data_IF_721999380655
#
_entry.id   IF_721999380655
#
_cell.length_a   1.000
_cell.length_b   1.000
_cell.length_c   1.000
_cell.angle_alpha   90.00
_cell.angle_beta   90.00
_cell.angle_gamma   90.00
#
_symmetry.space_group_name_H-M   'P 1'
#
loop_
_entity.id
_entity.type
_entity.pdbx_description
1 polymer ?
#
# COMPACT_ATOMS: atom_id res chain seq x y z
N UNK A 1 58.57 -57.12 84.65
CA UNK A 1 59.11 -56.98 83.17
C UNK A 1 59.03 -58.24 82.62
N UNK A 2 57.72 -58.83 81.82
CA UNK A 2 57.22 -58.18 80.54
C UNK A 2 55.96 -58.37 80.46
N UNK A 3 55.05 -58.25 79.75
CA UNK A 3 54.47 -57.85 78.65
C UNK A 3 53.21 -58.96 78.50
N UNK A 4 51.85 -58.71 77.84
CA UNK A 4 50.98 -58.06 77.72
C UNK A 4 49.71 -58.85 76.73
N UNK A 5 48.53 -57.90 76.82
CA UNK A 5 47.23 -58.58 76.48
C UNK A 5 47.17 -59.37 75.01
N UNK A 6 46.51 -60.19 74.81
CA UNK A 6 45.38 -60.09 74.51
C UNK A 6 44.54 -61.58 73.78
N UNK A 7 43.39 -62.47 73.78
CA UNK A 7 42.99 -63.86 73.58
C UNK A 7 41.25 -63.40 72.93
N UNK A 8 42.45 -62.89 71.45
CA UNK A 8 40.82 -62.66 70.71
C UNK A 8 40.73 -63.35 69.65
N UNK A 9 39.43 -64.10 69.65
CA UNK A 9 38.95 -65.07 68.55
C UNK A 9 39.37 -65.08 67.42
N UNK A 10 40.24 -66.72 66.75
CA UNK A 10 40.37 -65.96 65.54
C UNK A 10 39.02 -66.81 64.57
N UNK A 11 38.17 -66.23 64.08
CA UNK A 11 37.01 -66.07 63.18
C UNK A 11 37.60 -66.22 61.92
N UNK A 12 37.29 -67.22 61.46
CA UNK A 12 37.52 -67.35 59.76
C UNK A 12 37.84 -65.96 58.84
N UNK A 13 38.70 -65.64 58.91
CA UNK A 13 38.58 -63.98 57.93
C UNK A 13 38.25 -64.18 56.41
N UNK A 14 38.40 -65.51 56.06
CA UNK A 14 38.41 -65.65 54.55
C UNK A 14 37.17 -65.94 53.93
N UNK A 15 35.90 -66.56 54.52
CA UNK A 15 34.85 -66.48 54.00
C UNK A 15 34.52 -64.96 54.10
N UNK A 16 34.51 -64.17 54.80
CA UNK A 16 34.02 -62.47 54.84
C UNK A 16 34.90 -61.95 54.02
N UNK A 17 36.50 -62.18 53.69
CA UNK A 17 36.78 -61.32 53.01
C UNK A 17 36.04 -61.58 51.60
N UNK A 18 35.97 -62.94 50.94
CA UNK A 18 35.63 -63.00 49.79
C UNK A 18 33.83 -62.56 49.60
N UNK A 19 32.86 -62.40 50.37
CA UNK A 19 31.81 -61.68 50.81
C UNK A 19 32.12 -60.37 49.81
N UNK A 20 33.08 -59.52 50.96
CA UNK A 20 33.33 -58.30 50.79
C UNK A 20 33.97 -57.64 49.08
N UNK A 21 34.57 -58.81 48.71
CA UNK A 21 35.24 -58.55 47.25
C UNK A 21 34.27 -59.05 46.36
N UNK A 22 33.38 -59.74 46.61
CA UNK A 22 32.09 -59.83 45.82
C UNK A 22 31.43 -58.44 45.40
N UNK A 23 31.09 -57.95 46.59
CA UNK A 23 30.54 -57.02 47.04
C UNK A 23 30.95 -55.91 46.32
N UNK A 24 32.44 -55.58 46.58
CA UNK A 24 33.04 -54.51 45.65
C UNK A 24 33.12 -54.77 43.98
N UNK A 25 33.22 -55.80 43.78
CA UNK A 25 33.14 -56.28 42.53
C UNK A 25 31.67 -55.55 41.98
N UNK A 26 31.03 -56.23 42.60
CA UNK A 26 29.41 -55.98 41.93
C UNK A 26 29.25 -54.81 41.91
N UNK A 27 29.35 -54.34 43.31
CA UNK A 27 29.14 -52.64 42.90
C UNK A 27 30.18 -51.60 42.15
N UNK A 28 31.13 -52.20 42.04
CA UNK A 28 32.04 -51.67 40.87
C UNK A 28 31.65 -51.78 39.62
N UNK A 29 30.90 -53.13 38.92
CA UNK A 29 30.33 -53.47 38.07
C UNK A 29 29.08 -52.77 37.44
N UNK A 30 28.13 -52.43 38.71
CA UNK A 30 26.68 -51.71 38.80
C UNK A 30 27.40 -50.20 38.59
N UNK A 31 28.48 -49.52 39.18
CA UNK A 31 28.54 -48.09 39.35
C UNK A 31 29.15 -47.87 37.70
N UNK A 32 30.12 -48.67 37.44
CA UNK A 32 30.40 -49.00 35.55
C UNK A 32 29.19 -48.21 34.08
N UNK A 33 28.28 -49.43 35.00
CA UNK A 33 27.16 -49.73 34.28
C UNK A 33 26.30 -48.08 33.98
N UNK A 34 26.25 -47.97 35.14
CA UNK A 34 25.21 -46.66 35.43
C UNK A 34 25.94 -45.33 34.84
N UNK A 35 27.27 -45.40 35.15
CA UNK A 35 28.39 -43.99 34.30
C UNK A 35 28.33 -44.34 32.61
N UNK A 36 28.53 -45.81 32.30
CA UNK A 36 28.26 -45.69 30.85
C UNK A 36 27.01 -45.45 30.31
N UNK A 37 25.91 -45.63 30.82
CA UNK A 37 24.58 -45.28 30.31
C UNK A 37 24.09 -43.72 30.40
N UNK A 38 24.83 -42.90 31.21
CA UNK A 38 24.80 -41.50 31.60
C UNK A 38 25.73 -41.10 30.18
N UNK A 39 26.23 -41.20 29.23
CA UNK A 39 27.43 -41.36 28.55
C UNK A 39 26.16 -40.98 27.21
N UNK A 40 25.39 -42.06 27.12
CA UNK A 40 24.57 -42.21 25.47
C UNK A 40 23.45 -41.42 25.42
N UNK A 41 23.01 -40.51 26.44
CA UNK A 41 21.35 -39.52 26.29
C UNK A 41 22.09 -38.57 25.36
N UNK A 42 23.45 -37.83 25.58
CA UNK A 42 23.45 -36.94 24.89
C UNK A 42 23.80 -37.05 23.07
N UNK A 43 24.53 -38.56 23.09
CA UNK A 43 24.36 -38.54 21.63
C UNK A 43 22.75 -39.01 20.57
N UNK A 44 22.37 -39.13 21.59
CA UNK A 44 20.56 -39.41 21.09
C UNK A 44 20.05 -38.33 21.14
N UNK A 45 20.52 -36.67 21.35
CA UNK A 45 19.55 -35.73 21.65
C UNK A 45 20.33 -35.14 20.23
N UNK A 46 21.67 -35.58 20.00
CA UNK A 46 22.33 -35.04 18.64
C UNK A 46 21.77 -35.35 17.61
N UNK A 47 21.53 -36.61 17.41
CA UNK A 47 20.76 -37.44 16.81
C UNK A 47 19.45 -37.06 15.85
N UNK A 48 18.82 -36.75 16.79
CA UNK A 48 17.24 -36.23 17.18
C UNK A 48 17.53 -34.43 16.39
N UNK A 49 18.71 -33.65 17.11
CA UNK A 49 18.36 -32.30 16.58
C UNK A 49 18.91 -32.37 15.21
N UNK A 50 20.29 -33.16 14.78
CA UNK A 50 20.79 -33.44 13.20
C UNK A 50 19.25 -33.64 12.14
N UNK A 51 18.68 -34.47 12.84
CA UNK A 51 17.45 -35.03 11.97
C UNK A 51 16.65 -33.52 11.78
N UNK A 52 16.45 -33.04 12.48
CA UNK A 52 15.30 -31.81 12.87
C UNK A 52 16.34 -30.24 12.10
N UNK A 53 17.42 -30.79 12.16
CA UNK A 53 17.89 -29.50 11.48
C UNK A 53 18.19 -29.22 9.68
N UNK A 54 18.13 -30.78 9.22
CA UNK A 54 18.03 -31.33 7.97
C UNK A 54 16.60 -30.98 7.75
N UNK A 55 15.77 -31.23 8.62
CA UNK A 55 14.51 -30.81 7.80
C UNK A 55 14.08 -29.44 7.80
N UNK A 56 14.77 -28.50 8.61
CA UNK A 56 14.44 -26.96 8.51
C UNK A 56 15.52 -26.60 7.26
N UNK A 57 16.66 -27.12 7.18
CA UNK A 57 17.49 -26.92 5.79
C UNK A 57 16.38 -27.08 4.60
N UNK A 58 15.87 -28.48 4.22
CA UNK A 58 14.45 -28.53 3.03
C UNK A 58 13.87 -27.69 2.78
N UNK A 59 12.98 -27.28 4.38
CA UNK A 59 12.15 -26.27 4.17
C UNK A 59 12.72 -24.84 4.05
N UNK A 60 14.09 -24.50 4.71
CA UNK A 60 14.53 -23.11 3.55
C UNK A 60 14.88 -23.43 2.34
N UNK A 61 15.01 -24.28 1.54
CA UNK A 61 15.23 -24.58 0.02
C UNK A 61 14.29 -24.37 -0.75
N UNK A 62 12.85 -24.90 -0.12
CA UNK A 62 11.87 -24.76 -0.59
C UNK A 62 11.05 -23.76 -0.46
N UNK A 63 11.57 -22.66 0.87
CA UNK A 63 11.19 -21.08 0.46
C UNK A 63 11.67 -20.63 -0.34
N UNK A 64 12.72 -20.89 -0.60
CA UNK A 64 14.19 -20.21 -1.39
C UNK A 64 13.59 -20.41 -2.84
N UNK A 65 13.26 -21.07 -3.37
CA UNK A 65 12.89 -21.84 -4.71
C UNK A 65 11.65 -20.89 -4.64
N UNK A 66 11.01 -21.13 -4.04
CA UNK A 66 9.30 -20.18 -4.08
C UNK A 66 9.62 -18.84 -3.99
N UNK A 67 10.21 -17.98 -3.37
CA UNK A 67 10.31 -16.79 -3.78
C UNK A 67 11.55 -16.40 -4.61
N UNK A 68 12.17 -17.41 -5.39
CA UNK A 68 12.84 -16.97 -6.31
C UNK A 68 11.96 -17.43 -7.19
N UNK A 69 11.12 -17.73 -7.56
CA UNK A 69 9.95 -17.62 -8.51
C UNK A 69 9.18 -16.16 -8.54
N UNK A 70 8.70 -16.10 -6.96
CA UNK A 70 8.03 -14.87 -6.79
C UNK A 70 9.06 -13.60 -7.00
N UNK A 71 10.41 -13.16 -7.26
CA UNK A 71 11.00 -12.55 -7.61
C UNK A 71 11.19 -12.08 -8.95
N UNK A 72 11.22 -13.94 -9.92
CA UNK A 72 11.34 -13.48 -10.94
C UNK A 72 9.95 -13.09 -11.64
N UNK A 73 8.95 -13.33 -10.93
CA UNK A 73 7.75 -13.07 -11.55
C UNK A 73 7.10 -11.27 -11.28
N UNK A 74 7.55 -10.59 -10.17
CA UNK A 74 7.92 -9.02 -9.92
C UNK A 74 8.26 -8.41 -10.64
N UNK A 75 9.86 -8.72 -10.95
CA UNK A 75 10.85 -8.24 -11.80
C UNK A 75 9.69 -8.29 -13.63
N UNK A 76 8.91 -9.02 -13.94
CA UNK A 76 8.64 -9.45 -15.65
C UNK A 76 7.49 -8.29 -14.94
N UNK A 77 7.09 -7.86 -14.30
CA UNK A 77 5.64 -6.85 -13.77
C UNK A 77 6.24 -5.38 -13.95
N UNK A 78 7.14 -5.53 -13.42
CA UNK A 78 7.98 -4.29 -13.23
C UNK A 78 8.52 -3.94 -14.15
N UNK A 79 9.26 -4.70 -15.42
CA UNK A 79 8.76 -4.33 -16.98
C UNK A 79 7.45 -4.01 -17.47
N UNK A 80 6.54 -4.58 -17.17
CA UNK A 80 5.50 -4.31 -17.97
C UNK A 80 5.27 -2.88 -17.39
N UNK A 81 5.52 -2.68 -16.07
CA UNK A 81 4.96 -1.08 -15.67
C UNK A 81 5.87 -0.41 -16.25
N UNK A 82 7.10 0.22 -16.37
CA UNK A 82 7.69 0.09 -17.31
C UNK A 82 7.76 0.69 -18.90
N UNK A 83 7.05 -0.36 -19.32
CA UNK A 83 6.56 -0.34 -20.96
C UNK A 83 5.20 0.44 -21.08
N UNK A 84 4.33 0.45 -19.59
CA UNK A 84 3.37 0.93 -20.06
C UNK A 84 3.52 2.30 -19.48
N UNK A 85 4.48 2.55 -18.57
CA UNK A 85 5.35 4.38 -18.04
C UNK A 85 5.36 4.76 -19.70
N UNK A 86 6.21 3.95 -20.33
CA UNK A 86 6.50 4.64 -21.46
C UNK A 86 5.88 5.15 -23.05
N UNK A 87 5.01 4.33 -23.08
CA UNK A 87 3.54 4.31 -23.86
C UNK A 87 3.23 5.94 -23.31
N UNK A 88 2.38 5.91 -22.14
CA UNK A 88 1.79 7.16 -21.49
C UNK A 88 2.77 8.64 -21.71
N UNK A 89 3.80 8.24 -21.10
CA UNK A 89 5.34 9.56 -21.97
C UNK A 89 4.36 10.26 -22.99
N UNK A 90 4.80 8.90 -23.74
CA UNK A 90 5.05 9.27 -25.34
C UNK A 90 3.74 10.09 -25.64
N UNK A 91 2.34 9.83 -25.66
CA UNK A 91 1.34 10.28 -25.81
C UNK A 91 0.71 11.42 -25.24
N UNK A 92 1.55 11.73 -24.25
CA UNK A 92 1.48 12.93 -23.80
C UNK A 92 1.85 13.90 -24.42
N UNK A 93 3.20 13.62 -24.83
CA UNK A 93 3.84 14.42 -25.90
C UNK A 93 3.22 14.61 -27.28
N UNK A 94 2.86 14.03 -27.26
CA UNK A 94 1.70 13.95 -28.65
C UNK A 94 0.64 15.17 -28.23
N UNK A 95 -0.01 14.74 -27.46
CA UNK A 95 -0.78 15.54 -27.24
C UNK A 95 -0.90 17.05 -26.88
N UNK A 96 -0.04 17.38 -26.55
CA UNK A 96 1.57 18.66 -25.86
C UNK A 96 1.52 19.20 -27.43
N UNK A 97 1.92 18.16 -28.60
CA UNK A 97 2.22 18.65 -29.16
C UNK A 97 1.36 19.60 -30.34
N UNK A 98 0.18 18.34 -30.30
CA UNK A 98 -1.40 18.72 -31.13
C UNK A 98 -1.78 20.00 -30.32
N UNK A 99 -1.93 20.27 -28.94
CA UNK A 99 -2.78 21.88 -28.56
C UNK A 99 -1.72 22.50 -28.76
N UNK A 100 -0.43 22.25 -29.15
CA UNK A 100 0.39 23.90 -29.40
C UNK A 100 0.37 23.99 -30.71
N UNK A 101 0.43 22.98 -31.87
CA UNK A 101 0.16 23.46 -32.60
C UNK A 101 -1.02 23.79 -33.20
N UNK A 102 -2.12 23.76 -32.44
CA UNK A 102 -3.77 24.04 -32.97
C UNK A 102 -3.85 25.72 -32.40
N UNK A 103 -3.12 25.89 -31.31
CA UNK A 103 -3.21 26.94 -30.78
C UNK A 103 -1.99 28.23 -31.65
N UNK A 104 -1.11 27.67 -31.81
CA UNK A 104 -0.48 28.54 -33.12
C UNK A 104 -1.63 28.59 -34.23
N UNK A 105 -2.00 27.49 -34.68
CA UNK A 105 -3.10 27.61 -36.10
C UNK A 105 -4.12 28.95 -35.60
N UNK A 106 -4.72 28.79 -34.35
CA UNK A 106 -6.18 29.52 -34.17
C UNK A 106 -5.40 31.17 -33.99
N UNK A 107 -4.46 31.66 -33.14
CA UNK A 107 -3.81 32.13 -33.28
C UNK A 107 -3.46 33.37 -34.67
N UNK A 108 -2.75 32.40 -35.07
CA UNK A 108 -3.16 32.83 -37.07
C UNK A 108 -4.30 33.59 -37.68
N UNK A 109 -4.99 32.73 -37.19
CA UNK A 109 -6.76 32.80 -37.91
C UNK A 109 -7.30 34.38 -37.39
N UNK A 110 -6.95 34.80 -35.94
CA UNK A 110 -7.35 35.74 -35.51
C UNK A 110 -6.35 36.72 -35.63
N UNK A 111 -5.22 36.43 -36.23
CA UNK A 111 -4.36 37.91 -36.51
C UNK A 111 -5.22 37.87 -38.71
N UNK A 112 -5.18 37.28 -38.99
CA UNK A 112 -5.38 37.04 -40.65
C UNK A 112 -7.30 37.88 -40.29
N UNK A 113 -7.98 37.45 -38.99
CA UNK A 113 -9.61 37.96 -39.35
C UNK A 113 -9.62 39.72 -38.78
N UNK A 114 -8.15 39.91 -38.19
CA UNK A 114 -8.01 41.25 -37.73
C UNK A 114 -7.49 42.31 -38.97
N UNK A 115 -6.90 41.44 -39.53
CA UNK A 115 -6.21 42.55 -40.71
C UNK A 115 -7.46 42.41 -41.86
N UNK A 116 -8.19 41.55 -41.87
CA UNK A 116 -9.23 41.28 -42.73
C UNK A 116 -10.62 42.60 -42.62
N UNK A 117 -10.58 42.32 -40.82
CA UNK A 117 -11.94 43.52 -40.69
C UNK A 117 -10.43 45.22 -40.67
N UNK A 118 -9.44 45.17 -40.62
CA UNK A 118 -8.91 46.75 -40.82
C UNK A 118 -8.98 46.99 -42.35
N UNK A 119 -8.68 46.07 -43.32
CA UNK A 119 -9.58 46.51 -45.05
C UNK A 119 -10.52 46.71 -45.18
N UNK A 120 -11.67 45.82 -44.21
CA UNK A 120 -13.02 46.39 -44.55
C UNK A 120 -13.47 48.04 -44.12
N UNK A 121 -12.59 47.98 -42.56
CA UNK A 121 -12.92 49.26 -41.98
C UNK A 121 -11.90 50.40 -42.86
N UNK A 122 -10.71 49.99 -43.93
CA UNK A 122 -10.27 51.23 -44.86
C UNK A 122 -10.64 51.34 -46.16
N UNK A 123 -12.16 51.15 -46.58
CA UNK A 123 -12.72 51.11 -47.86
C UNK A 123 -13.19 52.26 -48.12
N UNK A 124 -13.46 52.44 -49.75
CA UNK A 124 -14.17 53.98 -49.78
C UNK A 124 -15.64 54.11 -49.21
N UNK A 125 -15.58 55.41 -48.13
CA UNK A 125 -17.17 56.05 -47.43
C UNK A 125 -17.45 56.43 -48.63
N UNK A 126 -18.93 56.21 -49.14
CA UNK A 126 -19.87 57.08 -49.80
C UNK A 126 -20.07 57.98 -49.05
N UNK A 127 -19.92 59.31 -49.33
CA UNK A 127 -20.27 60.75 -48.49
C UNK A 127 -21.88 60.91 -48.75
N UNK A 128 -22.63 61.18 -47.78
CA UNK A 128 -24.02 61.79 -47.85
C UNK A 128 -25.24 60.11 -47.99
N UNK A 129 -26.27 60.72 -47.06
CA UNK A 129 -26.89 61.54 -46.68
C UNK A 129 -28.02 61.41 -45.24
N UNK A 130 -27.87 62.28 -44.15
CA UNK A 130 -28.64 62.93 -43.14
C UNK A 130 -29.89 62.71 -43.84
N UNK A 131 -30.90 62.36 -43.15
CA UNK A 131 -32.14 62.83 -42.54
C UNK A 131 -33.62 62.42 -43.03
N UNK A 132 -34.25 61.95 -41.97
CA UNK A 132 -35.85 61.88 -41.28
C UNK A 132 -36.29 60.89 -40.43
N UNK A 133 -37.20 61.75 -39.44
CA UNK A 133 -38.33 61.45 -38.55
C UNK A 133 -38.86 60.05 -38.14
N UNK A 134 -39.02 59.52 -36.84
CA UNK A 134 -40.17 58.75 -36.18
C UNK A 134 -41.39 59.40 -36.83
N UNK A 135 -42.69 58.42 -36.56
CA UNK A 135 -43.01 58.12 -35.41
C UNK A 135 -43.52 56.40 -35.05
N UNK A 136 -44.41 56.44 -34.13
CA UNK A 136 -44.39 55.11 -32.98
C UNK A 136 -45.64 54.19 -34.01
N UNK A 137 -45.79 52.75 -33.56
CA UNK A 137 -46.39 51.97 -32.86
C UNK A 137 -46.77 50.28 -33.21
N UNK A 138 -46.07 49.33 -32.49
CA UNK A 138 -47.38 48.27 -32.34
C UNK A 138 -46.83 46.95 -33.44
N UNK A 139 -46.29 45.80 -33.10
CA UNK A 139 -46.75 45.30 -32.09
C UNK A 139 -45.63 43.52 -32.13
N UNK A 140 -45.43 42.83 -30.92
CA UNK A 140 -44.92 42.09 -30.33
C UNK A 140 -45.16 40.81 -31.33
N UNK A 141 -44.37 39.66 -31.43
CA UNK A 141 -43.74 38.58 -30.23
C UNK A 141 -42.52 38.13 -30.24
N UNK A 142 -42.43 37.48 -29.04
CA UNK A 142 -41.71 36.51 -28.75
C UNK A 142 -40.36 36.33 -27.83
N UNK A 143 -40.07 37.28 -26.71
CA UNK A 143 -38.70 36.95 -26.32
C UNK A 143 -38.57 35.59 -25.17
N UNK A 144 -37.45 35.08 -25.44
CA UNK A 144 -37.33 33.73 -24.09
C UNK A 144 -35.80 34.46 -23.73
N UNK A 145 -35.87 34.85 -22.61
CA UNK A 145 -35.06 35.68 -21.94
C UNK A 145 -33.70 34.82 -21.98
N UNK A 146 -32.58 35.62 -21.93
CA UNK A 146 -31.06 35.17 -21.46
C UNK A 146 -31.18 35.21 -19.53
N UNK A 147 -30.81 34.23 -19.13
CA UNK A 147 -30.63 34.45 -17.46
C UNK A 147 -29.15 34.00 -17.38
N UNK A 148 -28.53 35.18 -17.22
CA UNK A 148 -28.00 35.53 -16.19
C UNK A 148 -26.86 35.22 -15.49
N UNK A 149 -25.77 35.39 -15.87
CA UNK A 149 -24.22 35.01 -14.98
C UNK A 149 -24.25 35.98 -13.77
N UNK A 150 -24.03 35.33 -12.19
CA UNK A 150 -24.11 36.25 -11.36
C UNK A 150 -22.48 35.76 -10.98
N UNK A 151 -21.97 36.77 -11.03
CA UNK A 151 -21.24 37.76 -10.20
C UNK A 151 -20.96 37.57 -8.64
N UNK A 152 -19.97 36.75 -8.28
CA UNK A 152 -19.19 36.37 -6.87
C UNK A 152 -19.83 37.39 -6.17
N UNK A 153 -20.84 37.40 -4.92
CA UNK A 153 -20.95 38.10 -3.98
C UNK A 153 -21.14 37.00 -2.63
N UNK A 154 -20.45 37.37 -1.33
CA UNK A 154 -20.55 36.49 -0.32
C UNK A 154 -21.55 35.93 0.56
N UNK A 155 -21.30 35.27 1.69
CA UNK A 155 -21.90 35.13 2.39
C UNK A 155 -22.47 33.57 2.72
N UNK A 156 -22.17 33.01 3.81
CA UNK A 156 -22.01 32.85 5.02
C UNK A 156 -23.53 32.05 5.43
N UNK A 157 -22.62 30.53 6.16
CA UNK A 157 -23.78 30.18 7.61
C UNK A 157 -24.84 29.53 7.07
N UNK A 158 -24.77 28.37 7.79
CA UNK A 158 -26.34 27.48 7.52
C UNK A 158 -25.80 25.72 7.32
N UNK A 159 -25.41 24.96 8.05
CA UNK A 159 -26.33 24.64 9.70
C UNK A 159 -27.80 24.15 9.11
N UNK A 160 -27.15 22.29 9.43
CA UNK A 160 -28.71 21.66 9.73
C UNK A 160 -29.04 20.76 8.47
N UNK A 161 -28.89 19.56 8.31
CA UNK A 161 -29.72 18.72 8.20
C UNK A 161 -29.10 17.53 8.45
N UNK A 162 -29.70 17.16 10.26
CA UNK A 162 -29.30 15.64 11.04
C UNK A 162 -30.53 14.96 10.32
N UNK A 163 -30.23 14.36 9.26
CA UNK A 163 -31.09 13.32 8.92
C UNK A 163 -29.79 11.94 9.66
N UNK A 164 -29.82 10.60 9.96
CA UNK A 164 -29.31 9.81 9.96
C UNK A 164 -28.81 9.18 8.47
N UNK A 165 -27.95 10.01 8.07
CA UNK A 165 -26.88 9.78 6.89
C UNK A 165 -26.34 8.19 7.29
N UNK A 166 -26.88 7.40 6.36
CA UNK A 166 -26.82 5.94 6.15
C UNK A 166 -25.67 6.22 5.41
N UNK A 167 -24.79 5.77 6.71
CA UNK A 167 -22.73 5.72 6.58
C UNK A 167 -22.84 4.66 5.38
N UNK A 168 -22.62 5.79 4.08
CA UNK A 168 -22.28 5.03 2.88
C UNK A 168 -20.93 4.72 2.65
N UNK A 169 -20.60 3.23 3.18
CA UNK A 169 -19.23 3.18 2.72
C UNK A 169 -18.79 2.61 1.24
N UNK A 170 -17.24 3.12 1.19
CA UNK A 170 -16.70 3.11 -0.24
C UNK A 170 -15.16 2.44 -0.22
N UNK A 171 -15.26 1.22 -1.09
CA UNK A 171 -14.21 0.94 -0.97
C UNK A 171 -13.16 1.26 -2.26
N UNK A 172 -11.82 1.77 -1.43
CA UNK A 172 -11.10 2.26 -2.54
C UNK A 172 -10.23 1.23 -3.69
N UNK A 173 -10.03 1.57 -4.99
CA UNK A 173 -9.82 1.30 -5.78
C UNK A 173 -8.92 1.73 -6.43
N UNK A 174 -7.70 0.96 -7.40
CA UNK A 174 -6.40 1.06 -7.70
C UNK A 174 -6.41 2.64 -8.43
N UNK A 175 -5.53 3.85 -8.17
CA UNK A 175 -5.61 5.18 -8.53
C UNK A 175 -6.27 6.12 -8.38
N UNK A 176 -7.38 5.37 -6.80
CA UNK A 176 -8.20 6.68 -6.47
C UNK A 176 -7.46 7.67 -5.43
N UNK A 177 -8.22 8.62 -5.05
CA UNK A 177 -7.84 9.82 -4.23
C UNK A 177 -8.78 10.08 -3.72
N UNK A 178 -8.59 10.59 -2.11
CA UNK A 178 -9.50 11.61 -1.34
C UNK A 178 -10.15 12.62 -2.50
N UNK A 179 -9.52 13.30 -2.32
CA UNK A 179 -9.61 14.45 -4.11
C UNK A 179 -10.82 13.85 -5.26
N UNK A 180 -10.05 12.70 -5.51
CA UNK A 180 -10.81 12.01 -7.13
C UNK A 180 -12.64 11.41 -6.56
N UNK A 181 -12.55 10.87 -5.79
CA UNK A 181 -13.98 10.47 -4.82
C UNK A 181 -14.61 11.30 -3.85
N UNK A 182 -13.96 12.47 -3.69
CA UNK A 182 -14.53 13.31 -3.14
C UNK A 182 -15.12 14.49 -4.52
N UNK A 183 -14.72 14.45 -5.53
CA UNK A 183 -15.41 15.07 -6.80
C UNK A 183 -16.73 13.99 -7.41
N UNK A 184 -16.06 12.90 -7.54
CA UNK A 184 -17.42 12.07 -8.35
C UNK A 184 -18.35 11.75 -7.43
N UNK A 185 -18.41 12.17 -5.90
CA UNK A 185 -19.33 12.25 -5.32
C UNK A 185 -20.11 12.74 -5.03
N UNK A 186 -19.18 13.75 -4.94
CA UNK A 186 -20.49 15.43 -5.01
C UNK A 186 -19.97 16.00 -3.58
N UNK A 187 -18.70 15.25 -2.96
CA UNK A 187 -18.69 15.72 -1.52
C UNK A 187 -17.67 16.35 -1.07
N UNK A 188 -17.63 17.23 -0.11
CA UNK A 188 -16.19 18.02 0.26
C UNK A 188 -15.19 17.63 0.89
N UNK A 189 -14.20 17.41 0.40
CA UNK A 189 -12.82 16.69 0.82
C UNK A 189 -12.39 16.85 1.81
N UNK A 190 -13.14 17.99 2.47
CA UNK A 190 -12.80 18.57 4.19
C UNK A 190 -13.62 17.07 4.73
N UNK A 191 -15.29 17.57 4.71
CA UNK A 191 -16.16 16.63 5.05
C UNK A 191 -15.50 14.84 5.20
N UNK A 192 -15.11 14.29 3.64
CA UNK A 192 -14.62 12.93 3.58
C UNK A 192 -13.31 12.84 4.85
N UNK A 193 -12.16 13.95 5.12
CA UNK A 193 -11.54 13.97 6.09
C UNK A 193 -11.60 13.81 7.16
N UNK A 194 -12.80 14.57 7.47
CA UNK A 194 -13.29 14.51 8.99
C UNK A 194 -14.24 13.39 9.44
N UNK A 195 -14.40 12.52 8.21
CA UNK A 195 -15.58 11.36 8.69
C UNK A 195 -14.46 10.60 8.09
N UNK A 196 -13.62 10.19 8.33
CA UNK A 196 -12.53 9.23 7.82
C UNK A 196 -11.29 9.89 8.91
N UNK A 197 -10.92 10.28 9.60
CA UNK A 197 -9.89 10.72 10.80
C UNK A 197 -9.00 9.53 10.84
N UNK A 198 -9.32 8.44 10.96
CA UNK A 198 -7.74 7.29 10.89
C UNK A 198 -7.31 6.93 9.79
N UNK A 199 -7.70 7.49 8.62
CA UNK A 199 -7.30 7.37 7.38
C UNK A 199 -6.09 7.76 7.05
N UNK A 200 -5.15 7.68 6.71
CA UNK A 200 -4.19 8.44 5.89
C UNK A 200 -4.38 8.81 4.78
N UNK A 201 -4.63 10.34 4.42
CA UNK A 201 -4.82 10.81 2.94
C UNK A 201 -3.52 10.22 1.66
N UNK A 202 -2.77 10.32 2.25
CA UNK A 202 -1.41 9.93 1.33
C UNK A 202 -0.99 8.19 1.36
N UNK A 203 -1.62 7.76 2.21
CA UNK A 203 -1.21 6.37 2.00
C UNK A 203 -2.20 5.29 1.88
N UNK A 204 -3.47 5.86 0.97
CA UNK A 204 -4.79 4.76 0.62
C UNK A 204 -4.23 3.64 0.20
N UNK A 205 -5.08 2.64 0.99
CA UNK A 205 -4.86 1.16 0.52
C UNK A 205 -5.80 0.78 -0.25
N UNK A 206 -5.53 -0.22 -1.58
CA UNK A 206 -6.92 -1.07 -2.65
C UNK A 206 -7.03 -1.50 -1.34
N UNK A 207 -9.00 -1.84 -1.44
CA UNK A 207 -9.92 -2.48 -0.69
C UNK A 207 -9.82 -1.72 0.53
N UNK A 208 -8.87 -0.30 1.13
CA UNK A 208 -9.86 -0.05 1.94
C UNK A 208 -10.79 0.32 1.75
N UNK A 209 -11.99 0.28 3.03
CA UNK A 209 -12.86 1.04 3.84
C UNK A 209 -13.19 2.48 3.99
N UNK A 210 -13.55 3.46 3.18
CA UNK A 210 -13.94 4.44 3.48
C UNK A 210 -15.50 4.82 3.93
N UNK A 211 -15.84 5.47 4.65
CA UNK A 211 -16.98 6.33 5.33
C UNK A 211 -17.08 7.36 4.76
N UNK A 212 -18.18 7.79 3.78
CA UNK A 212 -18.54 8.88 2.98
C UNK A 212 -19.82 9.62 4.06
N UNK A 213 -19.53 10.63 4.26
CA UNK A 213 -20.34 11.38 5.58
C UNK A 213 -22.23 11.88 4.15
#
# INVERSE_FOLDING_TARGET
>A
MEEEFESSSSVSMLPIALALLAIVLGGTGLYFGINASQQLSPLTDSVDAGTSSAARLEQQLSSIETRLTEVSARSEELAKTVDRLRIYGSQSEQSVRQVTAAVKSNRDEIVNLAEKMKELAAGPRPAAASSASAPAAGTSPSGSGVASRPELSGGSSGSGSDGPAQARSYTIQSGDTFAKIASQKGISLNALIEANPDVDTRRLQIGQVIRLP
#
